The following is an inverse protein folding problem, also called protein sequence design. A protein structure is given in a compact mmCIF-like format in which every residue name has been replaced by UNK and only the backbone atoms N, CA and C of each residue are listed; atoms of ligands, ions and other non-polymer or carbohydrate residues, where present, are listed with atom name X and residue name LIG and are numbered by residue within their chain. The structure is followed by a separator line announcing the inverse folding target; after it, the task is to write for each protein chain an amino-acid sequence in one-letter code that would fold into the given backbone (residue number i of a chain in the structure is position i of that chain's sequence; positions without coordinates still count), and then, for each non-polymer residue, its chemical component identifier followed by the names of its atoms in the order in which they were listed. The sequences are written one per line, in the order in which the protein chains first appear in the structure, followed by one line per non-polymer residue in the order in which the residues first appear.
data_IF_030603658771
#
_entry.id   IF_030603658771
#
_cell.length_a   1.000
_cell.length_b   1.000
_cell.length_c   1.000
_cell.angle_alpha   90.00
_cell.angle_beta   90.00
_cell.angle_gamma   90.00
#
_symmetry.space_group_name_H-M   'P 1'
#
loop_
_entity.id
_entity.type
_entity.pdbx_description
1 polymer ?
#
# COMPACT_ATOMS: atom_id res chain seq x y z
N UNK A 1 49.27 -16.54 -16.68
CA UNK A 1 49.73 -15.13 -16.89
C UNK A 1 50.75 -14.55 -16.56
N UNK A 2 51.59 -14.19 -17.82
CA UNK A 2 52.90 -13.94 -17.67
C UNK A 2 52.50 -12.29 -16.92
N UNK A 3 53.47 -11.92 -16.05
CA UNK A 3 53.75 -10.78 -15.74
C UNK A 3 54.80 -10.27 -16.24
N UNK A 4 55.42 -8.74 -16.99
CA UNK A 4 56.38 -8.37 -17.44
C UNK A 4 57.11 -8.22 -16.12
N UNK A 5 58.30 -8.70 -15.81
CA UNK A 5 59.68 -8.17 -14.85
C UNK A 5 59.90 -6.58 -15.74
N UNK A 6 59.60 -5.92 -15.15
CA UNK A 6 60.34 -4.33 -15.87
C UNK A 6 61.80 -4.64 -15.55
N UNK A 7 62.39 -4.52 -16.51
CA UNK A 7 63.95 -4.70 -16.16
C UNK A 7 64.50 -3.06 -15.36
N UNK A 8 64.32 -2.91 -14.14
CA UNK A 8 65.02 -1.88 -13.35
C UNK A 8 66.40 -1.52 -13.92
N UNK A 9 66.52 -0.57 -14.69
CA UNK A 9 67.73 0.29 -14.53
C UNK A 9 68.07 0.81 -13.13
N UNK A 10 69.12 0.27 -13.10
CA UNK A 10 70.02 0.75 -11.48
C UNK A 10 70.19 2.56 -11.65
N UNK A 11 68.69 3.02 -11.71
CA UNK A 11 68.72 4.97 -11.31
C UNK A 11 68.66 4.41 -9.71
N UNK A 12 69.64 5.51 -9.24
CA UNK A 12 69.69 5.60 -7.78
C UNK A 12 68.74 6.59 -7.28
N UNK A 13 67.56 6.33 -7.27
CA UNK A 13 66.44 7.30 -7.11
C UNK A 13 66.47 7.61 -5.15
N UNK A 14 67.34 8.57 -4.93
CA UNK A 14 67.58 9.05 -3.63
C UNK A 14 66.03 9.89 -2.96
N UNK A 15 64.66 9.05 -3.61
CA UNK A 15 63.72 8.81 -2.37
C UNK A 15 63.76 7.54 -1.43
N UNK A 16 64.00 8.35 0.13
CA UNK A 16 63.73 7.50 0.89
C UNK A 16 62.37 6.85 1.08
N UNK A 17 61.31 7.47 0.53
CA UNK A 17 59.89 7.15 1.21
C UNK A 17 59.56 6.03 0.09
N UNK A 18 58.93 4.81 0.65
CA UNK A 18 58.19 3.81 0.14
C UNK A 18 57.08 4.46 -0.42
N UNK A 19 56.53 4.07 -1.06
CA UNK A 19 55.27 4.45 -2.43
C UNK A 19 54.19 3.64 -1.89
N UNK A 20 53.29 4.76 -1.10
CA UNK A 20 51.89 4.13 -0.55
C UNK A 20 51.41 3.93 -2.19
N UNK A 21 50.74 3.07 -2.37
CA UNK A 21 50.03 2.85 -3.96
C UNK A 21 48.69 3.22 -2.93
N UNK A 22 48.12 3.51 -2.17
CA UNK A 22 46.53 3.94 -2.26
C UNK A 22 46.56 4.48 -0.65
N UNK A 23 46.60 6.15 -0.30
CA UNK A 23 46.34 6.48 1.08
C UNK A 23 44.78 6.73 1.33
N UNK A 24 44.48 7.00 0.55
CA UNK A 24 42.96 6.92 0.49
C UNK A 24 42.36 5.44 1.23
N UNK A 25 42.84 4.12 0.43
CA UNK A 25 41.94 2.90 0.85
C UNK A 25 42.33 2.42 1.95
N UNK A 26 43.82 3.15 2.71
CA UNK A 26 44.36 2.48 3.89
C UNK A 26 43.24 3.66 5.18
N UNK A 27 43.24 4.43 4.67
CA UNK A 27 42.43 5.28 5.60
C UNK A 27 41.00 4.40 5.99
N UNK A 28 40.31 4.35 4.73
CA UNK A 28 39.30 3.85 4.35
C UNK A 28 38.99 2.44 5.55
N UNK A 29 39.66 1.44 5.11
CA UNK A 29 39.85 0.56 5.80
C UNK A 29 39.96 0.65 6.98
N UNK A 30 40.84 1.53 7.63
CA UNK A 30 41.34 1.53 8.96
C UNK A 30 39.84 2.17 9.72
N UNK A 31 39.40 3.34 8.70
CA UNK A 31 37.73 3.93 9.31
C UNK A 31 36.85 2.77 9.84
N UNK A 32 36.47 1.97 8.81
CA UNK A 32 36.03 0.45 8.79
C UNK A 32 35.77 -0.11 9.94
N UNK A 33 37.03 -0.65 9.92
CA UNK A 33 38.00 -1.23 11.03
C UNK A 33 37.53 -0.97 12.34
N UNK A 34 37.71 0.74 12.60
CA UNK A 34 37.53 1.27 13.90
C UNK A 34 35.72 1.70 13.88
N UNK A 35 34.83 1.42 12.80
CA UNK A 35 33.55 2.29 13.12
C UNK A 35 33.32 0.65 14.27
N UNK A 36 32.90 1.09 15.52
CA UNK A 36 32.23 0.20 16.14
C UNK A 36 30.24 1.27 15.57
N UNK A 37 29.26 0.43 14.99
CA UNK A 37 27.87 0.87 15.60
C UNK A 37 27.66 1.40 16.90
N UNK A 38 26.95 2.24 17.07
CA UNK A 38 26.16 1.78 18.55
C UNK A 38 25.31 1.51 18.42
N UNK A 39 25.40 0.62 19.66
CA UNK A 39 24.32 -0.35 20.02
C UNK A 39 23.05 0.27 20.53
N UNK A 40 22.25 0.61 19.60
CA UNK A 40 20.45 0.83 19.62
C UNK A 40 19.85 0.36 21.00
N UNK A 41 19.46 1.37 21.77
CA UNK A 41 18.91 0.37 22.97
C UNK A 41 17.49 0.00 22.77
N UNK A 42 16.70 -0.86 23.19
CA UNK A 42 15.38 -1.76 23.06
C UNK A 42 13.83 -0.49 22.58
N UNK A 43 14.35 0.80 23.55
CA UNK A 43 13.72 1.67 23.63
C UNK A 43 13.45 2.71 22.84
N UNK A 44 14.60 3.08 22.09
CA UNK A 44 15.04 3.79 20.51
C UNK A 44 14.60 2.87 19.55
N UNK A 45 14.88 1.38 18.98
CA UNK A 45 14.43 0.51 18.20
C UNK A 45 12.63 0.10 18.66
N UNK A 46 12.43 0.21 19.51
CA UNK A 46 10.62 0.54 19.83
C UNK A 46 10.21 1.86 19.50
N UNK A 47 10.66 2.93 19.60
CA UNK A 47 10.46 4.15 18.83
C UNK A 47 10.67 4.61 17.70
N UNK A 48 11.38 4.30 16.86
CA UNK A 48 11.87 4.31 15.64
C UNK A 48 10.43 3.65 14.51
N UNK A 49 9.82 2.47 15.37
CA UNK A 49 9.06 1.34 14.74
C UNK A 49 7.71 1.76 15.06
N UNK A 50 6.63 2.33 14.70
CA UNK A 50 5.25 1.91 14.64
C UNK A 50 4.85 0.45 14.35
N UNK A 51 4.58 -0.24 15.65
CA UNK A 51 4.18 -0.97 15.78
C UNK A 51 2.50 -1.16 14.86
N UNK A 52 2.60 -2.18 14.62
CA UNK A 52 1.15 -2.69 13.75
C UNK A 52 0.05 -3.20 14.67
N UNK A 53 -0.34 -2.19 15.16
CA UNK A 53 -2.00 -2.85 15.68
C UNK A 53 -3.10 -3.54 15.40
N UNK A 54 -3.57 -4.39 15.29
CA UNK A 54 -4.63 -5.42 14.53
C UNK A 54 -6.03 -4.56 14.79
N UNK A 55 -6.56 -4.18 13.61
CA UNK A 55 -7.76 -3.23 14.07
C UNK A 55 -8.78 -4.28 14.41
N UNK A 56 -9.29 -3.83 15.90
CA UNK A 56 -10.47 -4.58 16.05
C UNK A 56 -11.38 -4.75 15.59
N UNK A 57 -12.06 -5.94 15.83
CA UNK A 57 -13.51 -6.48 15.00
C UNK A 57 -14.39 -5.56 14.69
N UNK A 58 -15.35 -5.46 13.87
CA UNK A 58 -15.72 -4.51 13.22
C UNK A 58 -17.07 -4.93 14.62
N UNK A 59 -17.37 -4.11 15.67
CA UNK A 59 -18.67 -3.97 16.40
C UNK A 59 -19.79 -3.75 15.28
N UNK A 60 -20.64 -4.74 15.23
CA UNK A 60 -21.88 -4.37 14.63
C UNK A 60 -22.29 -2.91 15.14
N UNK A 61 -22.67 -2.01 14.24
CA UNK A 61 -23.14 -0.91 15.11
C UNK A 61 -24.68 -1.62 15.56
N UNK A 62 -24.52 -1.06 16.81
CA UNK A 62 -25.98 -1.70 18.00
C UNK A 62 -26.74 -1.34 16.99
N UNK A 63 -27.48 -2.24 16.55
CA UNK A 63 -28.78 -2.06 15.63
C UNK A 63 -29.92 -1.53 16.56
N UNK A 64 -29.96 -0.33 15.86
CA UNK A 64 -31.77 0.26 16.07
C UNK A 64 -32.63 -0.12 15.56
N UNK A 65 -32.58 -1.69 14.74
CA UNK A 65 -33.76 -2.04 14.65
C UNK A 65 -33.77 -3.24 15.50
N UNK A 66 -34.37 -3.13 16.74
CA UNK A 66 -34.88 -4.19 17.65
C UNK A 66 -35.93 -5.25 16.82
N UNK A 67 -36.20 -6.36 17.28
CA UNK A 67 -36.78 -6.99 16.70
C UNK A 67 -38.50 -6.65 16.99
N UNK A 68 -38.44 -5.69 17.52
CA UNK A 68 -40.17 -5.29 18.19
C UNK A 68 -39.87 -4.08 16.68
N UNK A 69 -39.25 -3.17 16.47
CA UNK A 69 -38.96 -2.54 15.29
C UNK A 69 -39.15 -2.87 13.92
N UNK A 70 -38.75 -4.23 13.92
CA UNK A 70 -38.89 -5.22 12.62
C UNK A 70 -40.05 -5.42 12.56
N UNK A 71 -41.28 -5.44 12.98
CA UNK A 71 -42.47 -6.56 13.42
C UNK A 71 -43.72 -4.22 13.14
N UNK A 72 -43.62 -4.12 13.59
CA UNK A 72 -43.78 -2.59 13.09
C UNK A 72 -43.62 -2.09 11.97
N UNK A 73 -42.48 -2.06 11.14
CA UNK A 73 -42.15 -2.14 9.99
C UNK A 73 -43.35 -3.26 9.02
N UNK A 74 -43.14 -3.83 9.82
CA UNK A 74 -43.91 -5.69 8.67
C UNK A 74 -45.51 -5.19 8.88
N UNK A 75 -45.97 -4.09 10.00
CA UNK A 75 -47.01 -4.45 10.46
C UNK A 75 -47.81 -2.75 9.55
N UNK A 76 -46.90 -1.99 9.44
CA UNK A 76 -47.21 -0.47 9.17
C UNK A 76 -47.70 -0.28 7.66
N UNK A 77 -48.91 0.17 7.64
CA UNK A 77 -49.44 0.73 6.39
C UNK A 77 -49.14 1.64 5.34
N UNK A 78 -48.20 1.39 3.80
CA UNK A 78 -47.56 2.01 3.25
C UNK A 78 -48.36 2.76 2.73
N UNK A 79 -48.22 4.34 3.60
CA UNK A 79 -48.78 5.93 3.24
C UNK A 79 -48.57 6.14 2.04
N UNK A 80 -49.12 5.71 1.30
CA UNK A 80 -49.27 6.31 -0.01
C UNK A 80 -49.87 8.08 -0.52
N UNK A 81 -49.31 8.63 -0.55
CA UNK A 81 -49.17 10.36 -0.52
C UNK A 81 -50.33 10.21 -2.14
N UNK A 82 -52.27 10.57 -1.31
CA UNK A 82 -53.24 10.32 -2.03
C UNK A 82 -53.24 9.37 -3.56
N UNK A 83 -53.61 8.67 -3.15
CA UNK A 83 -54.57 8.05 -4.10
C UNK A 83 -55.45 9.14 -4.63
N UNK A 84 -55.25 9.42 -5.33
CA UNK A 84 -56.51 10.12 -6.39
C UNK A 84 -56.74 8.81 -7.33
N UNK A 85 -58.03 8.56 -7.00
CA UNK A 85 -58.97 8.06 -7.72
C UNK A 85 -59.70 8.38 -8.88
N UNK A 86 -58.64 8.05 -9.86
CA UNK A 86 -58.66 8.67 -11.26
C UNK A 86 -59.78 6.95 -11.87
N UNK A 87 -60.39 7.36 -11.96
CA UNK A 87 -61.45 5.96 -12.47
C UNK A 87 -61.02 5.51 -13.62
N UNK A 88 -60.61 4.69 -13.88
CA UNK A 88 -60.20 3.69 -15.07
C UNK A 88 -58.58 3.72 -15.93
N UNK A 89 -58.04 3.82 -15.15
CA UNK A 89 -56.38 3.99 -15.87
C UNK A 89 -56.17 2.67 -15.10
N UNK A 90 -55.36 1.32 -15.88
CA UNK A 90 -54.63 0.51 -15.49
C UNK A 90 -53.27 1.92 -15.44
N UNK A 91 -52.49 1.11 -14.38
CA UNK A 91 -51.11 1.80 -14.12
C UNK A 91 -50.36 1.88 -15.73
N UNK A 92 -49.95 2.62 -15.63
CA UNK A 92 -48.99 2.71 -16.85
C UNK A 92 -47.83 2.07 -16.61
N UNK A 93 -47.41 0.79 -16.90
CA UNK A 93 -46.43 0.11 -16.82
C UNK A 93 -45.20 0.90 -17.84
N UNK A 94 -44.35 2.06 -17.00
CA UNK A 94 -43.23 2.54 -17.98
C UNK A 94 -42.19 1.15 -18.20
N UNK A 95 -41.97 1.23 -18.89
CA UNK A 95 -40.88 0.15 -19.51
C UNK A 95 -39.53 0.97 -19.20
N UNK A 96 -38.67 0.59 -17.85
CA UNK A 96 -37.92 0.77 -17.44
C UNK A 96 -36.44 0.16 -18.50
N UNK A 97 -37.09 -0.44 -19.18
CA UNK A 97 -35.89 -1.64 -19.61
C UNK A 97 -36.46 -1.73 -21.21
N UNK A 98 -35.64 -0.23 -22.17
CA UNK A 98 -35.70 -0.29 -23.25
C UNK A 98 -34.64 -1.59 -24.13
N UNK A 99 -34.98 -2.33 -24.57
CA UNK A 99 -34.70 -3.43 -25.12
C UNK A 99 -34.10 -2.84 -26.28
N UNK A 100 -33.28 -2.79 -27.71
CA UNK A 100 -32.86 -2.70 -28.67
C UNK A 100 -33.62 -3.80 -29.30
N UNK A 101 -34.75 -3.12 -30.11
CA UNK A 101 -34.96 -4.14 -30.91
C UNK A 101 -34.16 -4.57 -32.29
N UNK A 102 -34.40 -6.42 -31.92
CA UNK A 102 -32.90 -7.12 -33.22
C UNK A 102 -33.35 -6.71 -34.64
N UNK A 103 -32.72 -6.02 -35.38
CA UNK A 103 -33.40 -6.14 -36.77
C UNK A 103 -33.96 -7.53 -37.38
N UNK A 104 -35.05 -7.28 -37.17
CA UNK A 104 -35.77 -8.19 -38.57
C UNK A 104 -34.69 -8.64 -39.99
N UNK A 105 -34.02 -9.33 -39.76
CA UNK A 105 -33.45 -9.90 -41.12
C UNK A 105 -34.49 -10.56 -42.20
N UNK A 106 -35.19 -8.98 -42.65
CA UNK A 106 -36.03 -9.37 -44.08
C UNK A 106 -35.11 -9.96 -45.58
N UNK A 107 -34.47 -11.36 -44.94
CA UNK A 107 -34.46 -11.99 -45.84
C UNK A 107 -35.02 -13.35 -46.76
#
# INVERSE_FOLDING_TARGET
MFRPVARLSSRRLFSITPRKCNAISDLYIAEIKQFKPKVLTQAEIASAVQAFQLPAKPVVPQQEVSAEAVKQYETSDVELAHAVATEGGEPVAEDWFVFEEEPEEHH
#
